data_IF_292749275891
#
_entry.id   IF_292749275891
#
_cell.length_a   1.000
_cell.length_b   1.000
_cell.length_c   1.000
_cell.angle_alpha   90.00
_cell.angle_beta   90.00
_cell.angle_gamma   90.00
#
_symmetry.space_group_name_H-M   'P 1'
#
loop_
_entity.id
_entity.type
_entity.pdbx_description
1 polymer ?
#
# COMPACT_ATOMS: atom_id res chain seq x y z
N UNK A 1 8.38 26.60 3.70
CA UNK A 1 7.30 25.61 3.42
C UNK A 1 7.56 24.73 2.49
N UNK A 2 8.61 25.51 0.87
CA UNK A 2 8.65 24.86 -0.13
C UNK A 2 9.59 23.86 -0.32
N UNK A 3 11.34 24.33 0.95
CA UNK A 3 12.03 23.91 0.82
C UNK A 3 11.81 22.71 2.25
N UNK A 4 11.27 22.21 2.90
CA UNK A 4 10.53 21.34 3.46
C UNK A 4 9.91 20.26 3.04
N UNK A 5 9.17 20.83 1.69
CA UNK A 5 9.05 19.89 0.84
C UNK A 5 9.50 18.76 0.09
N UNK A 6 10.34 19.56 -0.88
CA UNK A 6 11.68 19.29 -1.48
C UNK A 6 12.02 17.76 -0.90
N UNK A 7 12.81 17.98 0.88
CA UNK A 7 13.50 16.95 1.39
C UNK A 7 12.34 16.19 1.43
N UNK A 8 11.19 16.47 2.25
CA UNK A 8 9.80 15.35 2.30
C UNK A 8 10.26 14.19 1.23
N UNK A 9 9.92 14.56 -0.27
CA UNK A 9 9.60 13.50 -0.97
C UNK A 9 10.35 12.77 -1.23
N UNK A 10 11.94 13.41 -1.62
CA UNK A 10 12.82 12.75 -1.78
C UNK A 10 13.62 11.58 -0.88
N UNK A 11 13.08 12.44 0.78
CA UNK A 11 13.20 11.13 1.73
C UNK A 11 12.25 10.01 2.20
N UNK A 12 10.76 10.01 1.35
CA UNK A 12 10.05 9.52 0.90
C UNK A 12 10.60 8.21 0.34
N UNK A 13 10.95 8.58 -1.18
CA UNK A 13 11.12 8.12 -2.21
C UNK A 13 12.62 6.87 -1.75
N UNK A 14 13.59 7.52 -1.08
CA UNK A 14 14.64 7.02 -0.48
C UNK A 14 13.98 6.15 0.50
N UNK A 15 13.18 6.68 1.35
CA UNK A 15 12.74 5.10 2.36
C UNK A 15 12.04 3.94 1.92
N UNK A 16 11.08 4.59 1.01
CA UNK A 16 10.38 3.34 0.22
C UNK A 16 11.92 2.39 -0.43
N UNK A 17 12.44 3.15 -1.35
CA UNK A 17 13.78 1.96 -1.31
C UNK A 17 14.59 1.10 -0.34
N UNK A 18 14.45 1.86 0.74
CA UNK A 18 14.52 0.95 1.77
C UNK A 18 13.97 -0.55 2.80
N UNK A 19 12.63 0.00 2.45
CA UNK A 19 11.31 -0.61 2.62
C UNK A 19 11.16 -2.31 1.58
N UNK A 20 11.76 -1.99 -0.20
CA UNK A 20 11.98 -3.05 -0.73
C UNK A 20 13.06 -3.74 -0.22
N UNK A 21 14.16 -2.99 -0.19
CA UNK A 21 15.63 -3.84 0.76
C UNK A 21 14.93 -4.77 1.73
N UNK A 22 14.28 -4.24 2.56
CA UNK A 22 13.67 -5.08 4.01
C UNK A 22 12.69 -6.18 3.58
N UNK A 23 12.06 -5.73 2.36
CA UNK A 23 11.14 -6.59 2.19
C UNK A 23 11.73 -8.36 1.58
N UNK A 24 13.11 -7.70 0.84
CA UNK A 24 13.95 -8.63 0.46
C UNK A 24 14.66 -9.16 1.59
N UNK A 25 15.28 -8.67 2.28
CA UNK A 25 16.27 -9.51 3.55
C UNK A 25 14.50 -10.16 4.33
N UNK A 26 13.52 -10.17 4.38
CA UNK A 26 12.60 -10.96 5.68
C UNK A 26 11.67 -11.48 4.67
N UNK A 27 11.91 -11.89 2.95
CA UNK A 27 10.88 -12.68 2.20
C UNK A 27 11.69 -13.51 1.15
N UNK A 28 13.17 -13.07 1.04
CA UNK A 28 13.62 -13.30 -0.56
C UNK A 28 14.76 -14.44 0.19
N UNK A 29 14.76 -15.72 -0.40
CA UNK A 29 16.02 -16.79 -0.02
C UNK A 29 17.16 -16.44 -1.16
N UNK A 30 17.88 -14.91 -0.83
CA UNK A 30 19.11 -14.74 -1.98
C UNK A 30 19.69 -14.82 -1.05
N UNK A 31 21.48 -15.42 -1.96
CA UNK A 31 22.88 -14.72 -1.39
C UNK A 31 23.03 -13.56 -0.49
N UNK A 32 23.72 -13.32 0.75
CA UNK A 32 23.38 -12.14 1.75
C UNK A 32 24.36 -11.03 0.63
N UNK A 33 24.91 -11.31 -0.48
CA UNK A 33 25.70 -10.26 -1.56
C UNK A 33 24.48 -9.81 -2.13
N UNK A 34 23.43 -9.97 -2.48
CA UNK A 34 22.26 -9.66 -3.54
C UNK A 34 21.18 -8.86 -2.72
N UNK A 35 20.96 -9.73 -1.42
CA UNK A 35 19.84 -8.83 -0.26
C UNK A 35 19.83 -7.27 -0.28
N UNK A 36 20.85 -6.42 -0.10
CA UNK A 36 20.92 -5.11 0.08
C UNK A 36 21.13 -4.24 -1.20
N UNK A 37 20.56 -3.32 -1.64
CA UNK A 37 20.47 -1.85 -2.43
C UNK A 37 19.39 -1.47 -2.71
N UNK A 38 19.49 -0.39 -2.78
CA UNK A 38 18.51 1.09 -2.99
C UNK A 38 17.73 0.49 -4.23
N UNK A 39 16.64 -0.14 -4.26
CA UNK A 39 15.96 0.18 -6.17
C UNK A 39 14.90 0.61 -6.07
N UNK A 40 14.12 1.07 -6.52
CA UNK A 40 12.88 1.67 -7.49
C UNK A 40 11.96 0.11 -7.95
N UNK A 41 12.75 -0.86 -8.62
CA UNK A 41 12.15 -1.96 -9.18
C UNK A 41 11.62 -2.29 -8.02
N UNK A 42 10.38 -3.63 -8.43
CA UNK A 42 10.09 -4.86 -7.59
C UNK A 42 11.26 -5.35 -6.66
N UNK A 43 10.85 -5.49 -5.14
CA UNK A 43 11.72 -6.11 -4.41
C UNK A 43 11.98 -7.93 -5.10
N UNK A 44 10.82 -8.23 -5.24
CA UNK A 44 10.84 -9.87 -6.10
C UNK A 44 11.29 -9.79 -7.20
N UNK A 45 12.23 -11.19 -7.56
CA UNK A 45 12.02 -11.50 -8.84
C UNK A 45 10.67 -12.78 -9.39
N UNK A 46 10.23 -12.64 -10.97
CA UNK A 46 8.96 -13.70 -11.22
C UNK A 46 9.67 -14.98 -10.52
N UNK A 47 10.86 -15.46 -10.14
CA UNK A 47 11.10 -16.99 -9.84
C UNK A 47 11.20 -17.16 -7.92
N UNK A 48 11.11 -15.78 -7.56
CA UNK A 48 10.97 -15.80 -6.44
C UNK A 48 9.78 -15.37 -5.63
N UNK A 49 8.52 -15.23 -6.42
CA UNK A 49 6.99 -15.26 -6.04
C UNK A 49 7.05 -16.69 -6.29
N UNK A 50 5.63 -17.31 -5.38
CA UNK A 50 5.63 -18.45 -4.70
C UNK A 50 3.60 -18.16 -4.57
N UNK A 51 3.31 -19.27 -4.68
CA UNK A 51 1.56 -19.65 -4.34
C UNK A 51 1.44 -19.26 -3.13
N UNK A 52 0.56 -18.14 -2.20
CA UNK A 52 0.07 -17.28 -1.17
C UNK A 52 -0.01 -18.87 -0.81
N UNK A 53 0.40 -19.07 1.22
CA UNK A 53 0.00 -19.33 2.12
C UNK A 53 -0.97 -18.55 2.88
N UNK A 54 -1.97 -18.39 3.09
CA UNK A 54 -2.79 -17.65 4.12
C UNK A 54 -2.50 -17.55 5.14
N UNK A 55 -1.65 -18.84 5.69
CA UNK A 55 -1.09 -18.90 7.54
C UNK A 55 -0.39 -17.75 7.61
N UNK A 56 0.86 -18.02 6.24
CA UNK A 56 2.27 -17.56 6.37
C UNK A 56 1.71 -15.49 6.36
N UNK A 57 0.79 -15.38 5.37
CA UNK A 57 0.33 -13.89 5.56
C UNK A 57 0.03 -13.51 6.42
N UNK A 58 -0.99 -14.33 7.63
CA UNK A 58 -1.41 -13.68 8.75
C UNK A 58 -0.47 -13.66 9.82
N UNK A 59 1.07 -14.75 9.48
CA UNK A 59 1.75 -14.47 10.66
C UNK A 59 2.70 -13.38 10.51
N UNK A 60 2.88 -13.14 8.95
CA UNK A 60 3.50 -11.48 8.22
C UNK A 60 2.42 -10.43 8.42
N UNK A 61 1.82 -10.01 9.07
CA UNK A 61 1.36 -8.53 8.90
C UNK A 61 1.82 -7.85 10.02
N UNK A 62 1.94 -8.13 11.11
CA UNK A 62 2.40 -7.56 12.10
C UNK A 62 4.02 -6.71 11.14
N UNK A 63 4.85 -7.55 10.59
CA UNK A 63 6.04 -6.95 10.26
C UNK A 63 5.78 -6.06 8.64
N UNK A 64 4.58 -6.25 8.06
CA UNK A 64 4.10 -5.36 6.89
C UNK A 64 3.48 -3.65 7.44
N UNK A 65 3.21 -3.94 9.22
CA UNK A 65 2.88 -2.74 9.77
C UNK A 65 3.66 -2.09 10.15
N UNK A 66 4.74 -3.11 10.94
CA UNK A 66 5.94 -2.14 10.99
C UNK A 66 6.92 -1.57 10.21
N UNK A 67 6.84 -2.04 9.10
CA UNK A 67 7.39 -1.04 7.42
C UNK A 67 6.71 -0.30 7.32
N UNK A 68 5.43 -0.30 7.62
CA UNK A 68 4.54 1.16 7.32
C UNK A 68 4.69 2.28 8.46
N UNK A 69 5.30 1.80 9.66
CA UNK A 69 5.51 2.82 10.94
C UNK A 69 6.86 2.88 10.42
N UNK A 70 8.02 2.63 9.99
CA UNK A 70 8.83 2.99 9.71
C UNK A 70 9.00 4.04 8.57
N UNK A 71 7.74 3.36 7.49
CA UNK A 71 8.16 4.78 6.50
C UNK A 71 7.36 6.42 6.91
N UNK A 72 6.37 6.03 7.85
CA UNK A 72 5.84 6.83 8.67
C UNK A 72 6.88 8.04 9.50
N UNK A 73 7.80 7.22 10.54
CA UNK A 73 8.77 7.98 11.05
C UNK A 73 9.30 8.48 9.93
N UNK A 74 9.27 8.42 8.84
CA UNK A 74 10.47 9.21 7.89
C UNK A 74 10.18 11.03 7.83
N UNK A 75 8.91 10.87 8.34
CA UNK A 75 8.34 12.49 8.47
C UNK A 75 8.70 13.38 9.40
N UNK A 76 9.54 14.62 8.99
CA UNK A 76 9.89 14.87 10.45
C UNK A 76 9.30 15.85 11.06
N UNK A 77 8.09 16.19 11.26
CA UNK A 77 7.05 16.14 11.63
C UNK A 77 5.95 15.57 12.87
N UNK A 78 6.31 14.03 12.53
CA UNK A 78 5.31 12.99 13.10
C UNK A 78 5.62 13.08 14.76
N UNK A 79 6.58 13.20 15.05
CA UNK A 79 6.91 12.92 16.49
C UNK A 79 6.19 14.14 16.67
N UNK A 80 6.20 15.22 16.22
CA UNK A 80 5.97 16.61 17.08
C UNK A 80 4.19 16.22 17.29
N UNK A 81 3.49 15.40 17.08
CA UNK A 81 1.69 15.42 17.10
C UNK A 81 1.55 14.27 18.05
N UNK A 82 0.64 15.03 18.67
CA UNK A 82 -0.13 14.36 19.89
C UNK A 82 -0.09 12.84 19.16
N UNK A 83 0.12 11.85 20.61
CA UNK A 83 -0.04 10.26 20.57
C UNK A 83 -1.87 9.82 19.42
N UNK A 84 -2.62 10.93 19.92
CA UNK A 84 -3.99 10.37 19.65
C UNK A 84 -3.73 10.98 17.70
N UNK A 85 -3.48 11.95 17.40
CA UNK A 85 -3.26 11.97 16.23
C UNK A 85 -1.95 11.33 14.89
N UNK A 86 -0.88 10.66 15.72
CA UNK A 86 -0.14 9.87 15.56
C UNK A 86 -0.40 8.16 15.13
N UNK A 87 -1.41 8.00 16.23
CA UNK A 87 -2.16 6.92 16.06
C UNK A 87 -3.20 6.86 15.03
N UNK A 88 -4.18 7.80 14.51
CA UNK A 88 -5.02 8.16 13.56
C UNK A 88 -4.00 8.43 11.91
N UNK A 89 -3.19 8.60 11.83
CA UNK A 89 -2.13 8.66 10.77
C UNK A 89 -2.12 7.53 10.81
N UNK A 90 -1.26 6.59 11.44
CA UNK A 90 -1.17 5.23 11.26
C UNK A 90 -2.25 4.47 10.85
N UNK A 91 -3.26 4.65 11.44
CA UNK A 91 -4.36 3.90 10.84
C UNK A 91 -4.87 3.78 9.78
N UNK A 92 -4.68 5.50 8.87
CA UNK A 92 -4.85 5.30 7.55
C UNK A 92 -3.84 5.01 7.10
N UNK A 93 -2.34 5.12 6.91
CA UNK A 93 -1.01 4.46 6.52
C UNK A 93 -1.39 3.27 6.23
N UNK A 94 -1.78 2.21 7.13
CA UNK A 94 -2.24 1.02 7.59
C UNK A 94 -3.06 0.70 6.68
N UNK A 95 -4.08 1.29 6.58
CA UNK A 95 -5.30 1.29 5.30
C UNK A 95 -4.63 0.95 4.02
N UNK A 96 -3.92 2.46 3.59
CA UNK A 96 -3.66 2.05 2.18
C UNK A 96 -2.99 1.84 1.65
N UNK A 97 -1.83 1.17 2.72
CA UNK A 97 -0.19 0.79 1.95
C UNK A 97 -0.86 -0.69 2.20
N UNK A 98 -1.58 -1.61 2.75
CA UNK A 98 -2.40 -3.05 2.83
C UNK A 98 -3.01 -3.01 1.08
N UNK A 99 -3.32 -1.78 0.45
CA UNK A 99 -3.80 -2.17 -0.34
C UNK A 99 -2.75 -1.73 -1.56
N UNK A 100 -2.06 -0.79 -1.49
CA UNK A 100 -1.16 -0.09 -2.44
C UNK A 100 -0.22 -1.04 -2.84
N UNK A 101 0.64 -1.15 -1.76
CA UNK A 101 1.73 -1.96 -1.82
C UNK A 101 1.60 -3.37 -2.56
N UNK A 102 0.70 -4.41 -2.28
CA UNK A 102 0.13 -5.89 -2.93
C UNK A 102 -0.24 -5.34 -4.36
N UNK A 103 -0.81 -3.82 -4.81
CA UNK A 103 -1.53 -3.72 -6.19
C UNK A 103 0.04 -2.79 -6.65
N UNK A 104 0.71 -2.28 -6.60
CA UNK A 104 2.01 -1.66 -7.02
C UNK A 104 3.08 -2.82 -7.56
N UNK A 105 3.49 -3.66 -6.62
CA UNK A 105 4.03 -5.13 -6.89
C UNK A 105 3.41 -5.70 -7.90
N UNK A 106 1.88 -6.17 -7.88
CA UNK A 106 1.44 -6.62 -9.10
C UNK A 106 1.88 -5.79 -10.03
N UNK A 107 1.57 -4.67 -10.45
CA UNK A 107 2.19 -4.25 -11.58
C UNK A 107 2.96 -4.36 -12.47
N UNK A 108 4.28 -4.78 -11.50
CA UNK A 108 5.50 -4.59 -11.81
C UNK A 108 6.22 -6.26 -11.88
N UNK A 109 5.46 -7.37 -11.49
CA UNK A 109 5.74 -8.28 -11.70
C UNK A 109 5.00 -9.46 -12.02
N UNK A 110 3.35 -9.17 -11.57
CA UNK A 110 2.03 -9.98 -11.17
C UNK A 110 1.37 -9.91 -12.21
N UNK A 111 1.28 -8.46 -12.92
CA UNK A 111 -0.36 -8.47 -13.77
C UNK A 111 -0.11 -9.25 -15.32
N UNK A 112 -1.05 -9.39 -16.05
CA UNK A 112 -2.55 -9.98 -15.61
C UNK A 112 -2.65 -11.22 -14.81
N UNK A 113 -1.75 -11.82 -14.76
CA UNK A 113 -2.37 -13.48 -13.61
C UNK A 113 -2.09 -13.88 -12.71
N UNK A 114 -1.29 -12.60 -12.34
CA UNK A 114 -1.01 -13.12 -10.38
C UNK A 114 -1.09 -11.94 -9.55
N UNK A 115 -2.37 -11.75 -8.67
CA UNK A 115 -2.07 -10.64 -7.29
C UNK A 115 -1.23 -10.96 -6.65
N UNK A 116 0.12 -10.15 -6.03
CA UNK A 116 1.42 -10.76 -5.87
C UNK A 116 1.15 -9.68 -4.22
N UNK A 117 1.45 -10.26 -2.87
CA UNK A 117 1.24 -9.72 -2.08
C UNK A 117 2.38 -9.37 -1.41
N UNK A 118 2.47 -8.37 -0.83
CA UNK A 118 3.61 -7.42 0.16
C UNK A 118 5.02 -8.43 0.33
N UNK A 119 4.77 -9.99 0.68
CA UNK A 119 5.55 -10.76 0.83
C UNK A 119 6.09 -11.88 0.26
N UNK A 120 5.81 -11.49 -1.20
CA UNK A 120 5.94 -12.14 -2.68
C UNK A 120 5.34 -13.32 -2.92
N UNK A 121 4.25 -13.63 -1.80
CA UNK A 121 3.24 -14.77 -2.15
C UNK A 121 2.31 -13.99 -3.06
N UNK A 122 1.96 -14.86 -3.74
CA UNK A 122 0.73 -14.85 -4.86
C UNK A 122 -0.65 -15.79 -4.92
N UNK A 123 -1.57 -14.95 -5.57
CA UNK A 123 -2.98 -15.68 -5.72
C UNK A 123 -2.90 -16.06 -7.21
N UNK A 124 -3.76 -17.00 -7.86
CA UNK A 124 -3.84 -16.62 -9.62
C UNK A 124 -5.20 -15.86 -9.40
N UNK A 125 -4.83 -15.13 -10.85
CA UNK A 125 -6.15 -14.07 -10.59
C UNK A 125 -6.78 -14.65 -12.12
N UNK A 126 -6.81 -15.87 -12.62
CA UNK A 126 -7.51 -16.58 -13.87
C UNK A 126 -8.51 -17.83 -12.89
N UNK A 127 -9.34 -18.11 -13.38
CA UNK A 127 -10.32 -19.08 -12.68
C UNK A 127 -9.99 -20.05 -12.79
N UNK A 128 -9.00 -20.81 -13.76
CA UNK A 128 -8.99 -22.22 -14.11
C UNK A 128 -7.79 -22.75 -13.09
N UNK A 129 -6.79 -21.21 -12.59
CA UNK A 129 -5.86 -22.12 -11.25
C UNK A 129 -5.84 -22.02 -10.06
N UNK A 130 -5.38 -22.58 -9.68
CA UNK A 130 -5.75 -22.98 -8.06
C UNK A 130 -4.87 -22.58 -7.40
N UNK A 131 -3.96 -21.90 -7.97
CA UNK A 131 -2.31 -21.00 -7.36
C UNK A 131 -2.43 -20.04 -5.97
N UNK A 132 -2.23 -20.51 -5.06
CA UNK A 132 -2.49 -19.29 -3.53
C UNK A 132 -3.87 -20.00 -3.35
N UNK A 133 -4.89 -20.31 -3.76
CA UNK A 133 -6.49 -20.94 -3.44
C UNK A 133 -6.28 -22.19 -2.89
N UNK A 134 -5.58 -23.11 -2.70
CA UNK A 134 -5.34 -24.48 -1.99
C UNK A 134 -5.73 -24.36 -0.79
N UNK A 135 -6.28 -25.52 -0.21
CA UNK A 135 -6.85 -25.48 1.11
C UNK A 135 -5.85 -25.34 2.15
N UNK A 136 -6.30 -24.97 3.25
CA UNK A 136 -5.45 -24.75 4.71
C UNK A 136 -5.97 -25.66 5.43
N UNK A 137 -5.35 -26.08 6.45
CA UNK A 137 -5.39 -26.69 8.02
C UNK A 137 -6.69 -25.77 8.88
N UNK A 138 -6.48 -24.55 8.26
CA UNK A 138 -7.49 -22.91 9.03
C UNK A 138 -8.53 -22.61 8.20
N UNK A 139 -8.24 -22.91 7.30
CA UNK A 139 -9.49 -22.30 5.91
C UNK A 139 -9.37 -23.19 4.59
N UNK A 140 -10.70 -23.38 4.23
CA UNK A 140 -10.98 -23.73 3.00
C UNK A 140 -10.93 -22.88 1.84
N UNK A 141 -10.26 -23.62 0.35
CA UNK A 141 -10.34 -22.84 -0.66
C UNK A 141 -11.68 -22.15 -0.90
N UNK A 142 -12.88 -22.89 -1.02
CA UNK A 142 -13.78 -21.97 -0.94
C UNK A 142 -14.20 -20.76 -0.32
N UNK A 143 -13.82 -20.86 1.04
CA UNK A 143 -14.11 -19.95 2.27
C UNK A 143 -13.33 -18.40 1.75
N UNK A 144 -11.89 -19.01 1.02
CA UNK A 144 -10.86 -18.00 0.84
C UNK A 144 -11.20 -17.29 -0.39
N UNK A 145 -11.64 -17.73 -1.49
CA UNK A 145 -12.27 -17.54 -2.62
C UNK A 145 -13.12 -16.73 -2.64
N UNK A 146 -14.43 -16.82 -1.86
CA UNK A 146 -15.65 -16.13 -1.13
C UNK A 146 -15.14 -14.74 -0.73
N UNK A 147 -14.20 -14.76 0.07
CA UNK A 147 -13.83 -13.91 0.98
C UNK A 147 -12.72 -12.94 0.02
N UNK A 148 -12.25 -13.25 -0.76
CA UNK A 148 -11.07 -12.58 -1.48
C UNK A 148 -11.05 -12.62 -2.17
N UNK A 149 -11.75 -13.01 -3.01
CA UNK A 149 -11.74 -13.06 -4.63
C UNK A 149 -12.45 -11.64 -5.45
N UNK A 150 -13.43 -11.03 -4.69
CA UNK A 150 -14.12 -10.31 -4.72
C UNK A 150 -13.37 -8.95 -4.56
N UNK A 151 -12.55 -9.06 -3.68
CA UNK A 151 -11.63 -7.79 -2.90
C UNK A 151 -10.68 -7.86 -3.88
N UNK A 152 -10.00 -8.89 -4.43
CA UNK A 152 -8.96 -9.06 -5.62
C UNK A 152 -9.43 -8.26 -6.50
N UNK A 153 -10.58 -8.94 -7.12
CA UNK A 153 -11.44 -8.17 -8.40
C UNK A 153 -11.36 -6.77 -8.35
N UNK A 154 -11.73 -6.21 -7.27
CA UNK A 154 -12.16 -5.17 -7.03
C UNK A 154 -10.30 -3.91 -7.34
N UNK A 155 -9.48 -4.53 -6.31
CA UNK A 155 -8.57 -4.21 -6.63
C UNK A 155 -7.71 -3.95 -8.10
N UNK A 156 -7.50 -4.97 -8.69
CA UNK A 156 -7.10 -5.31 -10.03
C UNK A 156 -8.05 -4.62 -11.11
N UNK A 157 -9.42 -3.88 -10.91
CA UNK A 157 -9.95 -3.49 -11.74
C UNK A 157 -9.94 -1.67 -11.45
N UNK A 158 -9.68 -1.44 -10.12
CA UNK A 158 -9.98 0.18 -9.71
C UNK A 158 -8.55 0.63 -9.49
N UNK A 159 -7.57 -0.30 -9.38
CA UNK A 159 -6.73 0.35 -8.75
C UNK A 159 -5.37 -0.09 -9.96
N UNK A 160 -4.60 -1.65 -9.70
CA UNK A 160 -4.10 -1.98 -10.67
C UNK A 160 -4.00 -1.84 -12.20
N UNK A 161 -4.94 -1.83 -13.00
CA UNK A 161 -5.38 -1.98 -14.06
C UNK A 161 -5.10 -0.37 -14.72
N UNK A 162 -5.71 0.56 -13.70
CA UNK A 162 -5.70 1.74 -14.23
C UNK A 162 -4.19 2.44 -13.76
N UNK A 163 -3.13 1.65 -12.84
CA UNK A 163 -1.94 2.20 -12.91
C UNK A 163 -0.99 1.49 -13.75
N UNK A 164 -1.55 0.29 -14.29
CA UNK A 164 -0.56 -0.59 -15.72
C UNK A 164 -0.78 1.08 -17.15
N UNK A 165 -2.67 0.78 -17.34
CA UNK A 165 -2.52 1.92 -18.22
C UNK A 165 -2.20 3.17 -18.54
N UNK A 166 -2.19 3.98 -16.98
CA UNK A 166 -1.21 4.88 -17.23
C UNK A 166 0.09 4.83 -16.65
N UNK A 167 1.44 3.74 -17.11
CA UNK A 167 2.29 3.42 -16.69
C UNK A 167 2.86 4.03 -15.61
N UNK A 168 2.10 3.45 -14.72
CA UNK A 168 2.36 4.41 -12.78
C UNK A 168 3.97 4.49 -12.41
N UNK A 169 4.90 5.84 -12.36
CA UNK A 169 6.39 5.15 -12.24
C UNK A 169 6.46 5.03 -10.37
N UNK A 170 7.65 5.04 -9.99
CA UNK A 170 7.71 4.81 -8.75
C UNK A 170 7.64 6.09 -8.05
N UNK A 171 7.79 7.40 -8.28
CA UNK A 171 7.77 8.61 -8.19
C UNK A 171 6.56 9.22 -7.76
N UNK A 172 5.38 8.68 -8.83
CA UNK A 172 4.54 9.09 -8.82
C UNK A 172 3.52 7.69 -7.58
N UNK A 173 4.15 6.63 -7.42
CA UNK A 173 3.31 5.81 -6.20
C UNK A 173 3.94 5.80 -5.26
N UNK A 174 4.75 6.41 -5.18
CA UNK A 174 5.91 6.86 -3.31
C UNK A 174 4.79 8.26 -3.35
N UNK A 175 4.43 9.29 -4.32
CA UNK A 175 3.04 10.43 -3.87
C UNK A 175 2.22 9.89 -3.65
N UNK A 176 1.67 9.28 -4.46
CA UNK A 176 0.41 8.79 -4.49
C UNK A 176 -0.15 8.10 -2.82
N UNK A 177 0.82 7.41 -2.47
CA UNK A 177 0.52 6.47 -1.19
C UNK A 177 0.69 7.69 -0.36
N UNK A 178 1.73 8.33 -0.13
CA UNK A 178 1.92 9.46 0.77
C UNK A 178 -0.12 10.72 1.00
N UNK A 179 0.26 10.89 -0.42
CA UNK A 179 -1.16 12.00 -0.55
C UNK A 179 -2.28 11.28 0.19
N UNK A 180 -2.82 9.65 -0.64
CA UNK A 180 -4.09 9.10 0.31
C UNK A 180 -3.93 9.10 0.93
N UNK A 181 -2.46 8.56 2.47
CA UNK A 181 -2.97 8.25 3.65
C UNK A 181 -3.01 9.25 4.12
N UNK A 182 -2.62 10.66 4.00
CA UNK A 182 -2.68 12.27 4.52
C UNK A 182 -3.75 12.49 4.56
N UNK A 183 -4.65 12.71 3.33
CA UNK A 183 -5.53 13.17 2.93
C UNK A 183 -6.75 12.96 3.60
N UNK A 184 -6.78 11.01 3.17
CA UNK A 184 -7.48 10.59 4.50
C UNK A 184 -8.01 10.74 6.24
N UNK A 185 -6.82 11.62 6.38
CA UNK A 185 -6.85 12.18 7.92
C UNK A 185 -6.78 13.18 7.97
N UNK A 186 -6.69 14.27 7.61
CA UNK A 186 -7.14 15.47 6.85
C UNK A 186 -8.17 16.19 8.51
N UNK A 187 -9.06 15.76 8.22
CA UNK A 187 -10.69 15.56 8.86
C UNK A 187 -10.41 14.86 10.15
N UNK A 188 -10.12 13.91 10.02
CA UNK A 188 -9.71 12.85 11.70
C UNK A 188 -8.93 13.23 12.72
N UNK A 189 -8.16 14.54 12.12
CA UNK A 189 -6.93 14.84 12.99
C UNK A 189 -7.60 15.92 13.76
N UNK A 190 -6.91 16.81 15.30
CA UNK A 190 -7.14 17.82 15.71
C UNK A 190 -7.41 18.77 14.76
N UNK A 191 -7.26 20.34 15.31
CA UNK A 191 -7.62 21.23 14.68
C UNK A 191 -5.72 21.76 14.58
N UNK A 192 -4.78 21.82 15.73
CA UNK A 192 -3.34 21.89 15.50
C UNK A 192 -3.04 21.11 14.46
N UNK A 193 -2.63 19.66 13.78
CA UNK A 193 -2.29 19.08 13.12
C UNK A 193 -2.98 19.25 11.54
N UNK A 194 -4.18 19.83 11.67
CA UNK A 194 -5.07 19.73 10.22
C UNK A 194 -4.22 21.29 9.43
N UNK A 195 -3.88 21.83 9.45
CA UNK A 195 -3.23 22.92 9.09
C UNK A 195 -1.82 22.26 8.63
N UNK A 196 -1.36 21.20 9.43
CA UNK A 196 0.31 21.25 9.02
C UNK A 196 0.24 19.74 8.02
N UNK A 197 -0.83 19.06 8.21
CA UNK A 197 -1.11 17.63 7.04
C UNK A 197 -1.50 18.37 6.20
N UNK A 198 -2.46 19.22 5.27
CA UNK A 198 -2.82 20.14 4.61
C UNK A 198 -1.05 20.57 4.08
N UNK A 199 -0.64 21.80 4.51
CA UNK A 199 0.57 22.34 4.05
C UNK A 199 1.42 21.55 3.53
N UNK A 200 1.53 20.12 4.02
CA UNK A 200 2.44 18.86 3.28
C UNK A 200 1.55 18.19 2.19
N UNK A 201 0.63 18.19 1.95
CA UNK A 201 -0.57 17.51 0.72
C UNK A 201 -0.09 18.79 -0.47
N UNK A 202 -0.39 20.09 0.03
CA UNK A 202 0.10 20.77 -1.27
C UNK A 202 1.31 20.88 -1.38
N UNK A 203 2.11 20.82 -0.69
CA UNK A 203 3.86 20.96 -1.39
C UNK A 203 3.92 19.30 -2.09
N UNK A 204 3.13 18.04 -1.51
CA UNK A 204 3.19 16.94 -1.94
C UNK A 204 2.78 17.05 -3.90
N UNK A 205 1.30 17.54 -3.69
CA UNK A 205 0.75 17.62 -5.03
C UNK A 205 1.72 18.81 -5.79
N UNK A 206 2.13 20.20 -5.32
CA UNK A 206 3.22 21.09 -5.96
C UNK A 206 4.50 20.10 -6.53
N UNK A 207 4.76 19.76 -6.13
CA UNK A 207 6.31 18.46 -6.59
C UNK A 207 6.12 17.56 -7.66
N UNK A 208 4.69 16.71 -7.14
CA UNK A 208 4.58 16.30 -8.47
C UNK A 208 4.25 16.91 -9.98
N UNK A 209 3.40 17.82 -9.40
CA UNK A 209 3.53 18.69 -10.93
C UNK A 209 5.11 19.10 -11.15
N UNK A 210 5.81 19.78 -10.93
CA UNK A 210 7.16 19.95 -11.30
C UNK A 210 7.96 18.93 -11.95
N UNK A 211 7.71 17.67 -10.73
CA UNK A 211 8.24 16.63 -11.84
C UNK A 211 7.69 16.20 -13.24
N UNK A 212 6.28 16.46 -13.28
CA UNK A 212 6.14 16.45 -14.49
C UNK A 212 6.63 16.89 -15.49
N UNK A 213 6.49 18.90 -15.41
CA UNK A 213 7.49 19.87 -16.03
C UNK A 213 8.88 19.55 -16.63
N UNK A 214 9.64 18.71 -15.52
CA UNK A 214 11.31 19.00 -15.61
C UNK A 214 11.04 16.95 -16.17
N UNK A 215 10.16 16.30 -16.28
CA UNK A 215 10.18 15.48 -17.14
C UNK A 215 9.47 15.24 -18.81
N UNK A 216 9.09 16.77 -18.64
CA UNK A 216 8.64 17.05 -20.36
C UNK A 216 7.26 16.09 -20.88
N UNK A 217 6.00 15.86 -19.27
CA UNK A 217 5.52 14.84 -19.58
C UNK A 217 4.17 16.07 -20.00
N UNK A 218 2.78 15.23 -20.62
CA UNK A 218 1.75 16.49 -20.19
C UNK A 218 0.91 16.32 -19.35
N UNK A 219 1.39 17.65 -18.29
CA UNK A 219 1.32 17.80 -16.52
C UNK A 219 -0.21 17.72 -16.92
N UNK A 220 -0.99 18.10 -17.03
CA UNK A 220 -2.61 18.67 -16.91
C UNK A 220 -3.30 16.87 -17.30
N UNK A 221 -2.93 15.73 -18.79
CA UNK A 221 -3.08 14.66 -18.62
C UNK A 221 -2.72 13.74 -17.33
N UNK A 222 -1.33 13.95 -16.91
CA UNK A 222 -0.94 13.11 -15.86
C UNK A 222 -1.46 13.45 -14.50
N UNK A 223 -1.75 14.69 -14.23
CA UNK A 223 -2.25 15.40 -13.11
C UNK A 223 -3.63 14.71 -13.01
N UNK A 224 -4.14 15.10 -13.59
CA UNK A 224 -5.96 14.95 -14.05
C UNK A 224 -6.20 12.91 -13.66
N UNK A 225 -5.25 12.20 -14.59
CA UNK A 225 -4.92 10.58 -14.04
C UNK A 225 -5.01 10.22 -12.67
N UNK A 226 -3.67 10.73 -12.30
CA UNK A 226 -3.19 10.69 -10.89
C UNK A 226 -4.31 10.92 -9.91
N UNK A 227 -5.42 11.75 -9.96
CA UNK A 227 -6.20 12.46 -9.29
C UNK A 227 -7.26 11.49 -9.51
N UNK A 228 -7.63 11.25 -10.20
CA UNK A 228 -8.89 10.05 -10.64
C UNK A 228 -8.62 8.74 -10.34
N UNK A 229 -7.20 8.54 -10.10
CA UNK A 229 -6.79 6.81 -9.18
C UNK A 229 -6.85 7.53 -7.53
N UNK A 230 -6.46 8.33 -7.26
CA UNK A 230 -6.55 9.01 -6.16
C UNK A 230 -7.90 8.59 -5.29
N UNK A 231 -9.37 9.07 -6.45
CA UNK A 231 -10.29 9.03 -6.19
C UNK A 231 -10.99 7.57 -6.10
N UNK A 232 -10.38 6.24 -7.05
CA UNK A 232 -10.70 5.21 -7.02
C UNK A 232 -10.24 4.35 -5.77
N UNK A 233 -8.68 4.90 -5.05
CA UNK A 233 -8.22 4.37 -3.99
C UNK A 233 -9.15 4.85 -3.02
N UNK A 234 -9.86 5.92 -2.40
CA UNK A 234 -9.95 5.96 -1.30
C UNK A 234 -11.85 5.24 -1.51
N UNK A 235 -12.39 5.32 -2.99
CA UNK A 235 -13.58 4.11 -2.86
C UNK A 235 -13.24 2.78 -2.57
N UNK A 236 -12.04 2.22 -2.74
CA UNK A 236 -11.70 1.04 -2.58
C UNK A 236 -11.44 0.35 -0.93
N UNK A 237 -10.84 1.66 -0.46
CA UNK A 237 -10.29 1.68 1.45
C UNK A 237 -11.66 1.80 1.84
N UNK A 238 -12.47 2.72 1.50
CA UNK A 238 -14.09 2.08 2.15
C UNK A 238 -14.46 0.57 2.30
N UNK A 239 -15.06 0.20 1.20
CA UNK A 239 -15.56 -1.16 0.54
C UNK A 239 -14.36 -2.66 1.29
N UNK A 240 -13.02 -2.02 1.43
CA UNK A 240 -11.97 -2.97 2.16
C UNK A 240 -12.18 -3.10 3.71
N UNK A 241 -12.33 -1.88 4.13
CA UNK A 241 -12.68 -1.75 5.22
C UNK A 241 -13.96 -2.40 5.68
N UNK A 242 -15.24 -2.06 5.18
CA UNK A 242 -16.60 -2.69 5.02
C UNK A 242 -16.23 -4.44 4.95
N UNK A 243 -15.36 -4.72 4.46
CA UNK A 243 -15.42 -6.27 3.74
C UNK A 243 -14.71 -6.66 5.06
N UNK A 244 -13.77 -6.24 5.62
CA UNK A 244 -12.75 -6.47 6.53
C UNK A 244 -13.78 -6.49 7.94
N UNK A 245 -14.66 -5.85 8.54
CA UNK A 245 -16.01 -6.04 9.18
C UNK A 245 -16.84 -6.94 9.00
N UNK A 246 -17.16 -7.26 7.82
CA UNK A 246 -17.79 -8.57 7.39
C UNK A 246 -17.17 -9.72 8.03
N UNK A 247 -15.81 -10.14 7.59
CA UNK A 247 -14.83 -10.82 8.11
C UNK A 247 -15.40 -11.59 9.16
N UNK A 248 -14.63 -10.23 10.16
CA UNK A 248 -14.67 -10.09 11.45
C UNK A 248 -16.11 -10.36 12.28
N UNK A 249 -17.02 -10.17 11.66
CA UNK A 249 -18.17 -10.10 12.19
C UNK A 249 -19.09 -11.37 11.94
N UNK A 250 -18.61 -12.01 11.14
CA UNK A 250 -19.06 -13.62 10.62
C UNK A 250 -18.16 -14.74 11.24
N UNK A 251 -16.55 -14.23 11.92
CA UNK A 251 -15.87 -14.94 12.07
C UNK A 251 -15.51 -16.18 11.00
N UNK A 252 -15.28 -15.42 9.70
CA UNK A 252 -15.21 -16.11 8.79
C UNK A 252 -13.95 -16.60 8.68
N UNK A 253 -12.97 -15.80 8.84
CA UNK A 253 -11.45 -16.05 9.18
C UNK A 253 -11.22 -15.32 10.50
N UNK A 254 -9.59 -15.77 11.17
CA UNK A 254 -9.23 -15.04 12.14
C UNK A 254 -8.02 -14.03 11.79
N UNK A 255 -8.90 -12.77 11.33
CA UNK A 255 -7.39 -12.17 11.22
C UNK A 255 -6.56 -11.78 12.39
N UNK A 256 -4.96 -10.93 12.19
CA UNK A 256 -4.78 -10.47 13.57
C UNK A 256 -4.92 -9.39 14.22
N UNK A 257 -5.24 -8.86 15.44
CA UNK A 257 -5.54 -8.58 16.48
C UNK A 257 -5.57 -7.27 16.06
N UNK A 258 -4.43 -6.88 15.81
CA UNK A 258 -3.68 -5.23 15.66
C UNK A 258 -4.68 -4.86 14.41
N UNK A 259 -4.72 -5.54 13.70
CA UNK A 259 -5.00 -5.23 12.15
C UNK A 259 -6.42 -4.77 12.08
N UNK A 260 -7.50 -5.32 12.76
CA UNK A 260 -9.02 -5.56 13.23
C UNK A 260 -8.52 -3.90 14.16
N UNK A 261 -7.71 -3.39 15.11
CA UNK A 261 -7.85 -2.40 16.05
C UNK A 261 -7.61 -1.07 14.96
N UNK A 262 -6.65 -1.37 14.25
CA UNK A 262 -6.17 -0.45 13.44
C UNK A 262 -7.24 0.08 12.23
N UNK A 263 -8.17 -1.05 11.49
CA UNK A 263 -8.99 -0.95 10.59
C UNK A 263 -10.67 -0.26 11.31
N UNK A 264 -11.01 -0.32 12.79
CA UNK A 264 -11.88 0.17 13.48
C UNK A 264 -11.84 1.55 13.47
N UNK A 265 -12.56 2.05 13.11
CA UNK A 265 -12.99 3.52 13.33
C UNK A 265 -13.72 3.54 14.35
N UNK A 266 -13.10 4.12 15.77
CA UNK A 266 -13.63 4.64 17.20
C UNK A 266 -14.71 5.27 16.71
N UNK A 267 -15.62 4.83 17.05
CA UNK A 267 -16.95 5.97 16.81
C UNK A 267 -16.69 6.75 18.15
#
# INVERSE_FOLDING_TARGET
MLFLALQVFKRLIKEEMKINERRRILFCDRPVGMLLGLTKTSPFTSSEIRPLRFRHFRKSIRTHILLIYEWLRCWPVYEKFSNIDRITILRNCVLYHTILDPSYITVQIGYPERFVMHTGGYVSTSNDSEDGWEDEEEISSETKKRIYKPLMHMMLAKIVAPMVSMKICFEEFVALKAIISLQSTVFEVSAETRPILRGILDALFRKIHLFYIENKSDVAVRFGNLVLLLSNILAVGQQFVEKHHEIAFFDLWHLDSLILQLLKKEQ
#
